data_IF_495622828570
#
_entry.id   IF_495622828570
#
_cell.length_a   1.000
_cell.length_b   1.000
_cell.length_c   1.000
_cell.angle_alpha   90.00
_cell.angle_beta   90.00
_cell.angle_gamma   90.00
#
_symmetry.space_group_name_H-M   'P 1'
#
loop_
_entity.id
_entity.type
_entity.pdbx_description
1 polymer ?
#
# COMPACT_ATOMS: atom_id res chain seq x y z
N UNK A 1 -18.78 10.79 -54.68
CA UNK A 1 -19.58 10.44 -53.51
C UNK A 1 -18.46 10.29 -52.12
N UNK A 2 -17.01 10.35 -52.06
CA UNK A 2 -16.03 10.25 -51.23
C UNK A 2 -16.05 11.31 -50.48
N UNK A 3 -16.07 12.28 -50.74
CA UNK A 3 -16.05 13.78 -50.05
C UNK A 3 -16.92 13.93 -48.89
N UNK A 4 -18.23 13.55 -49.34
CA UNK A 4 -19.07 13.38 -47.82
C UNK A 4 -18.84 12.19 -46.48
N UNK A 5 -18.37 11.16 -46.87
CA UNK A 5 -17.31 10.49 -46.50
C UNK A 5 -16.15 10.68 -45.39
N UNK A 6 -15.38 11.62 -46.04
CA UNK A 6 -14.56 12.35 -45.58
C UNK A 6 -14.59 13.68 -44.32
N UNK A 7 -15.91 14.08 -44.68
CA UNK A 7 -16.51 15.48 -43.86
C UNK A 7 -17.00 14.81 -42.74
N UNK A 8 -17.38 13.51 -42.75
CA UNK A 8 -17.98 12.74 -41.76
C UNK A 8 -17.14 12.29 -41.07
N UNK A 9 -15.82 11.89 -41.21
CA UNK A 9 -14.91 10.83 -40.24
C UNK A 9 -14.11 12.30 -39.14
N UNK A 10 -14.12 13.12 -39.87
CA UNK A 10 -13.49 14.37 -38.80
C UNK A 10 -14.31 15.39 -37.97
N UNK A 11 -15.45 14.99 -38.20
CA UNK A 11 -16.75 15.13 -37.39
C UNK A 11 -16.61 14.60 -35.85
N UNK A 12 -16.16 12.94 -35.95
CA UNK A 12 -16.39 12.30 -34.78
C UNK A 12 -14.88 12.20 -34.19
N UNK A 13 -14.07 13.41 -34.30
CA UNK A 13 -12.75 13.26 -34.00
C UNK A 13 -12.89 14.70 -32.41
N UNK A 14 -13.87 15.49 -32.92
CA UNK A 14 -14.24 16.38 -32.24
C UNK A 14 -15.05 16.31 -31.15
N UNK A 15 -15.70 15.02 -30.60
CA UNK A 15 -16.77 14.53 -29.86
C UNK A 15 -16.36 13.89 -28.55
N UNK A 16 -15.05 13.97 -28.81
CA UNK A 16 -14.19 13.75 -27.56
C UNK A 16 -14.06 14.54 -26.56
N UNK A 17 -15.80 15.31 -26.13
CA UNK A 17 -15.87 15.72 -24.55
C UNK A 17 -15.66 14.58 -23.92
N UNK A 18 -14.34 15.28 -23.14
CA UNK A 18 -14.12 14.27 -22.00
C UNK A 18 -15.09 14.69 -21.15
N UNK A 19 -15.86 13.95 -20.39
CA UNK A 19 -17.09 13.55 -19.45
C UNK A 19 -15.87 14.56 -18.51
N UNK A 20 -15.77 15.01 -18.10
CA UNK A 20 -15.50 16.00 -16.42
C UNK A 20 -16.73 15.76 -15.53
N UNK A 21 -16.73 14.33 -15.60
CA UNK A 21 -17.14 14.27 -14.07
C UNK A 21 -16.97 15.78 -12.94
N UNK A 22 -17.54 16.84 -13.04
CA UNK A 22 -17.31 17.55 -11.56
C UNK A 22 -17.82 16.79 -10.44
N UNK A 23 -16.77 16.11 -9.99
CA UNK A 23 -16.64 15.48 -9.14
C UNK A 23 -17.21 16.73 -7.72
N UNK A 24 -18.49 16.89 -7.77
CA UNK A 24 -19.05 17.80 -6.56
C UNK A 24 -18.86 16.68 -5.30
N UNK A 25 -17.21 16.31 -5.11
CA UNK A 25 -16.96 15.64 -3.87
C UNK A 25 -17.24 17.29 -2.85
N UNK A 26 -17.68 16.75 -2.07
CA UNK A 26 -17.53 17.78 -0.65
C UNK A 26 -16.52 18.44 -0.95
N UNK A 27 -15.89 19.73 -1.06
CA UNK A 27 -15.00 20.53 -0.84
C UNK A 27 -14.90 20.13 0.85
N UNK A 28 -14.53 19.36 1.48
CA UNK A 28 -14.25 18.97 2.64
C UNK A 28 -13.59 20.37 3.55
N UNK A 29 -14.64 20.74 3.88
CA UNK A 29 -14.64 21.79 4.77
C UNK A 29 -13.51 21.58 6.05
N UNK A 30 -12.10 22.05 5.31
CA UNK A 30 -11.03 21.85 6.81
C UNK A 30 -11.22 20.45 7.67
N UNK A 31 -11.54 19.63 7.12
CA UNK A 31 -12.18 18.61 7.55
C UNK A 31 -10.83 17.78 8.97
N UNK A 32 -11.96 17.87 10.08
CA UNK A 32 -11.17 18.05 11.52
C UNK A 32 -10.02 16.34 11.44
N UNK A 33 -8.77 16.60 11.55
CA UNK A 33 -8.11 15.68 11.31
C UNK A 33 -8.62 14.15 12.30
N UNK A 34 -8.25 13.20 11.35
CA UNK A 34 -9.03 12.05 11.87
C UNK A 34 -8.10 11.67 12.43
N UNK A 35 -8.79 10.81 14.15
CA UNK A 35 -7.39 10.46 14.91
C UNK A 35 -7.05 9.32 14.54
N UNK A 36 -5.62 8.45 14.73
CA UNK A 36 -5.25 7.19 14.33
C UNK A 36 -5.63 6.31 15.38
N UNK A 37 -6.35 6.69 16.53
CA UNK A 37 -6.85 5.45 17.50
C UNK A 37 -8.23 4.55 16.81
N UNK A 38 -8.74 4.96 15.83
CA UNK A 38 -10.04 4.78 14.57
C UNK A 38 -9.59 4.05 13.74
N UNK A 39 -7.72 3.83 13.51
CA UNK A 39 -7.55 2.94 12.60
C UNK A 39 -7.37 1.27 13.09
N UNK A 40 -7.38 0.92 12.33
CA UNK A 40 -7.28 -1.00 12.84
C UNK A 40 -5.72 -1.31 13.21
N UNK A 41 -5.78 -1.91 13.88
CA UNK A 41 -4.07 -2.32 15.10
C UNK A 41 -3.37 -3.39 13.73
N UNK A 42 -1.60 -2.99 13.37
CA UNK A 42 -1.03 -4.05 12.74
C UNK A 42 -1.46 -5.61 13.22
N UNK A 43 -1.48 -6.72 11.77
CA UNK A 43 -1.64 -7.70 12.64
C UNK A 43 -0.64 -8.65 13.28
N UNK A 44 -0.68 -9.52 13.96
CA UNK A 44 0.90 -9.80 14.53
C UNK A 44 1.42 -11.19 13.66
N UNK A 45 2.86 -10.98 13.94
CA UNK A 45 3.39 -12.18 13.27
C UNK A 45 3.97 -12.84 14.46
N UNK A 46 3.88 -13.98 13.81
CA UNK A 46 3.95 -15.46 14.58
C UNK A 46 5.26 -15.70 15.57
N UNK A 47 5.93 -16.13 16.27
CA UNK A 47 6.90 -16.35 16.81
C UNK A 47 8.03 -17.10 15.71
N UNK A 48 7.44 -17.75 14.68
CA UNK A 48 8.51 -18.50 13.73
C UNK A 48 9.30 -17.34 12.95
N UNK A 49 8.43 -16.71 12.27
CA UNK A 49 8.47 -15.55 11.02
C UNK A 49 9.31 -14.48 11.80
N UNK A 50 8.57 -14.21 13.24
CA UNK A 50 9.64 -13.02 14.18
C UNK A 50 10.93 -13.27 14.43
N UNK A 51 11.25 -14.73 14.62
CA UNK A 51 12.69 -15.42 14.21
C UNK A 51 13.46 -15.14 13.77
N UNK A 52 12.80 -14.89 12.20
CA UNK A 52 13.44 -14.92 11.33
C UNK A 52 13.81 -13.40 10.39
N UNK A 53 12.46 -12.12 11.05
CA UNK A 53 12.33 -10.69 10.71
C UNK A 53 12.89 -10.01 11.73
N UNK A 54 13.53 -10.47 13.32
CA UNK A 54 13.85 -9.37 13.74
C UNK A 54 15.61 -9.26 13.01
N UNK A 55 16.35 -10.13 12.36
CA UNK A 55 17.52 -9.87 12.11
C UNK A 55 18.09 -9.14 10.47
N UNK A 56 16.65 -8.89 9.96
CA UNK A 56 16.35 -8.01 8.51
C UNK A 56 16.10 -6.65 9.43
N UNK A 57 17.45 -5.97 9.10
CA UNK A 57 17.33 -4.27 9.45
C UNK A 57 16.37 -3.64 8.87
N UNK A 58 16.14 -3.95 7.76
CA UNK A 58 15.49 -2.79 6.82
C UNK A 58 14.14 -3.31 7.33
N UNK A 59 13.77 -4.44 7.55
CA UNK A 59 11.89 -4.70 7.48
C UNK A 59 12.27 -3.99 9.01
N UNK A 60 12.75 -4.24 9.84
CA UNK A 60 12.22 -3.70 11.39
C UNK A 60 12.34 -2.35 11.39
N UNK A 61 13.07 -1.24 10.74
CA UNK A 61 13.49 0.19 10.38
C UNK A 61 11.93 0.72 10.19
N UNK A 62 11.53 -0.32 8.80
CA UNK A 62 9.97 -0.28 8.43
C UNK A 62 8.78 -0.43 9.31
N UNK A 63 8.81 -1.44 10.18
CA UNK A 63 8.13 -1.50 11.31
C UNK A 63 7.91 -0.51 12.30
N UNK A 64 8.93 -0.17 12.37
CA UNK A 64 9.30 1.63 13.28
C UNK A 64 8.56 2.46 13.07
N UNK A 65 8.80 2.70 11.76
CA UNK A 65 8.74 4.24 10.83
C UNK A 65 7.10 3.85 10.80
N UNK A 66 6.25 2.49 10.60
CA UNK A 66 5.09 2.56 10.51
C UNK A 66 4.24 2.50 11.88
N UNK A 67 4.99 1.40 13.09
CA UNK A 67 4.74 2.25 14.25
C UNK A 67 4.40 3.39 14.47
N UNK A 68 5.15 4.57 14.37
CA UNK A 68 4.73 6.09 14.49
C UNK A 68 3.55 6.42 13.85
N UNK A 69 3.13 6.14 12.71
CA UNK A 69 1.96 6.35 12.39
C UNK A 69 0.90 6.84 13.86
N UNK A 70 0.98 5.78 14.71
CA UNK A 70 -0.25 6.16 15.75
C UNK A 70 0.22 6.56 17.15
N UNK A 71 1.12 7.78 16.80
CA UNK A 71 1.82 8.55 16.90
C UNK A 71 1.25 9.94 16.75
N UNK A 72 0.22 9.65 15.76
CA UNK A 72 0.82 11.20 14.69
C UNK A 72 -1.05 12.05 15.50
N UNK A 73 -0.07 13.20 15.52
CA UNK A 73 -1.51 14.30 16.30
C UNK A 73 -2.52 15.08 15.26
N UNK A 74 -1.40 15.26 13.74
CA UNK A 74 -1.77 16.53 12.58
C UNK A 74 -1.91 15.57 11.34
N UNK A 75 -2.03 16.38 10.44
CA UNK A 75 -1.72 16.20 8.84
C UNK A 75 -0.30 16.37 8.81
N UNK A 76 0.48 17.53 8.95
CA UNK A 76 1.91 17.63 9.23
C UNK A 76 2.70 16.92 9.52
N UNK A 77 2.52 16.32 10.43
CA UNK A 77 2.97 14.89 11.16
C UNK A 77 3.10 13.40 10.24
N UNK A 78 1.48 13.66 10.03
CA UNK A 78 1.18 12.57 9.15
C UNK A 78 1.97 12.63 7.70
N UNK A 79 2.34 13.84 7.12
CA UNK A 79 3.35 13.83 6.04
C UNK A 79 4.74 13.23 6.30
N UNK A 80 5.21 13.57 7.23
CA UNK A 80 6.29 13.34 7.99
C UNK A 80 6.35 11.81 7.81
N UNK A 81 5.89 11.01 8.57
CA UNK A 81 5.51 9.56 8.85
C UNK A 81 5.60 9.19 7.32
N UNK A 82 4.42 9.67 6.57
CA UNK A 82 4.63 9.01 4.97
C UNK A 82 6.01 9.07 4.69
N UNK A 83 6.48 10.29 4.50
CA UNK A 83 7.74 10.60 3.13
C UNK A 83 8.99 9.15 4.29
N UNK A 84 9.06 9.18 5.77
CA UNK A 84 9.81 8.26 6.51
C UNK A 84 9.48 7.16 5.78
N UNK A 85 8.37 6.40 6.15
CA UNK A 85 8.06 4.99 5.19
C UNK A 85 8.09 5.02 3.88
N UNK A 86 8.01 6.14 2.90
CA UNK A 86 8.14 5.86 1.53
C UNK A 86 9.95 5.51 1.11
N UNK A 87 10.57 6.36 2.50
CA UNK A 87 12.72 6.38 2.21
C UNK A 87 12.75 4.72 2.71
N UNK A 88 12.15 4.32 4.10
CA UNK A 88 12.09 2.90 4.42
C UNK A 88 11.19 1.50 3.56
N UNK A 89 10.42 1.98 2.89
CA UNK A 89 9.81 1.17 1.69
C UNK A 89 10.82 0.82 0.59
N UNK A 90 11.58 1.94 0.12
CA UNK A 90 13.11 2.00 -0.78
C UNK A 90 14.26 1.28 -0.28
N UNK A 91 14.63 1.71 0.67
CA UNK A 91 15.81 0.56 1.46
C UNK A 91 15.17 -0.92 1.64
N UNK A 92 14.08 -1.17 1.78
CA UNK A 92 13.42 -2.73 1.88
C UNK A 92 13.74 -3.16 0.92
N UNK A 93 13.14 -2.64 -0.30
CA UNK A 93 13.69 -3.13 -1.42
C UNK A 93 14.63 -3.26 -1.98
N UNK A 94 15.45 -2.69 -1.43
CA UNK A 94 17.04 -2.24 -2.06
C UNK A 94 17.54 -3.40 -1.34
N UNK A 95 17.16 -4.13 -0.07
CA UNK A 95 17.80 -4.61 0.87
C UNK A 95 18.30 -6.42 0.23
N UNK A 96 18.83 -7.31 0.75
CA UNK A 96 18.81 -8.74 0.73
C UNK A 96 17.75 -9.04 1.54
N UNK A 97 16.57 -9.80 1.13
CA UNK A 97 15.80 -10.76 1.22
C UNK A 97 16.28 -11.81 2.39
N UNK A 98 15.90 -12.34 3.35
CA UNK A 98 16.08 -13.16 3.76
C UNK A 98 15.66 -14.60 3.04
N UNK A 99 16.57 -15.58 3.02
CA UNK A 99 16.13 -16.65 2.06
C UNK A 99 14.19 -17.26 2.26
N UNK A 100 14.07 -17.48 3.48
CA UNK A 100 12.49 -17.78 3.54
C UNK A 100 11.77 -16.93 2.99
N UNK A 101 11.76 -14.96 3.28
CA UNK A 101 11.17 -14.65 2.26
C UNK A 101 11.24 -13.88 0.96
N UNK A 102 12.66 -14.49 0.49
CA UNK A 102 12.71 -14.11 -0.47
C UNK A 102 11.93 -14.98 -1.70
N UNK A 103 10.77 -14.27 -1.85
CA UNK A 103 9.56 -15.22 -2.46
C UNK A 103 8.60 -13.95 -3.35
N UNK A 104 8.55 -14.27 -4.63
CA UNK A 104 7.36 -13.44 -5.34
C UNK A 104 6.15 -13.03 -4.44
N UNK A 105 5.69 -13.89 -3.61
CA UNK A 105 4.68 -13.73 -2.68
C UNK A 105 4.60 -12.10 -1.90
N UNK A 106 6.33 -12.51 -1.28
CA UNK A 106 6.48 -11.53 -0.22
C UNK A 106 6.52 -10.57 -0.84
N UNK A 107 7.41 -10.07 -2.39
CA UNK A 107 7.71 -8.96 -2.90
C UNK A 107 6.63 -8.13 -3.47
N UNK A 108 5.03 -9.38 -4.05
CA UNK A 108 3.96 -8.59 -4.45
C UNK A 108 3.36 -7.49 -3.60
N UNK A 109 3.08 -8.55 -2.49
CA UNK A 109 2.36 -7.82 -1.41
C UNK A 109 3.11 -6.74 -0.99
N UNK A 110 4.33 -6.48 -0.68
CA UNK A 110 5.22 -5.39 -0.22
C UNK A 110 5.06 -3.89 -1.33
N UNK A 111 5.25 -4.26 -2.72
CA UNK A 111 4.42 -3.56 -3.66
C UNK A 111 3.23 -3.00 -3.81
N UNK A 112 2.28 -4.33 -3.21
CA UNK A 112 0.73 -3.62 -3.10
C UNK A 112 0.84 -2.64 -1.89
N UNK A 113 1.35 -3.10 -0.29
CA UNK A 113 1.61 -1.63 0.11
C UNK A 113 1.83 -0.35 0.08
N UNK A 114 3.19 -0.60 -0.42
CA UNK A 114 4.02 1.05 -1.25
C UNK A 114 3.05 1.18 -2.08
N UNK A 115 1.89 0.88 -2.82
CA UNK A 115 1.10 1.52 -3.44
C UNK A 115 0.20 2.52 -3.01
N UNK A 116 -0.58 1.64 -1.79
CA UNK A 116 -1.21 2.37 -1.14
C UNK A 116 -0.43 3.52 -0.03
N UNK A 117 1.18 3.42 0.44
CA UNK A 117 1.92 4.12 0.86
C UNK A 117 1.68 5.65 -0.09
N UNK A 118 2.44 5.43 -1.37
CA UNK A 118 1.95 6.87 -2.45
C UNK A 118 0.67 7.25 -2.51
N UNK A 119 -0.58 6.04 -2.72
CA UNK A 119 -1.76 6.77 -2.55
C UNK A 119 -2.11 7.40 -1.64
N UNK A 120 -2.08 7.46 -0.09
CA UNK A 120 -1.93 8.15 0.86
C UNK A 120 -1.26 9.61 0.59
N UNK A 121 -0.04 9.49 0.67
CA UNK A 121 1.12 10.69 -0.04
C UNK A 121 0.26 11.80 -0.80
N UNK A 122 -0.60 11.50 -1.91
CA UNK A 122 -1.26 11.80 -2.84
C UNK A 122 -2.50 12.53 -2.57
N UNK A 123 -2.99 11.80 -1.54
CA UNK A 123 -4.47 12.22 -1.11
C UNK A 123 -3.94 12.94 0.15
N UNK A 124 -3.03 13.10 0.76
CA UNK A 124 -3.06 13.97 1.70
C UNK A 124 -2.31 15.46 0.79
N UNK A 125 -1.41 15.41 -0.27
CA UNK A 125 -1.09 16.66 -1.06
C UNK A 125 -2.44 17.05 -1.33
N UNK A 126 -3.69 16.87 -2.12
CA UNK A 126 -5.27 16.98 -2.32
C UNK A 126 -5.98 17.18 -1.55
N UNK A 127 -5.32 17.06 -0.26
CA UNK A 127 -6.24 16.67 1.06
C UNK A 127 -7.89 16.49 0.80
N UNK A 128 -7.41 15.55 0.23
CA UNK A 128 -9.14 14.58 0.02
C UNK A 128 -8.86 12.80 -0.05
N UNK A 129 -9.36 12.06 0.87
CA UNK A 129 -9.94 10.79 1.32
C UNK A 129 -8.29 10.51 1.92
N UNK A 130 -8.25 11.11 2.85
CA UNK A 130 -6.57 10.64 3.54
C UNK A 130 -7.17 9.92 4.38
N UNK A 131 -8.03 9.63 5.35
CA UNK A 131 -8.83 8.57 6.04
C UNK A 131 -8.90 7.31 5.36
N UNK A 132 -9.53 7.51 4.24
CA UNK A 132 -9.73 6.17 3.02
C UNK A 132 -8.25 5.13 3.17
N UNK A 133 -7.28 6.22 2.29
CA UNK A 133 -6.09 5.92 1.96
C UNK A 133 -5.15 5.49 2.91
N UNK A 134 -5.34 6.09 3.94
CA UNK A 134 -4.66 5.39 5.13
C UNK A 134 -5.15 4.34 5.94
N UNK A 135 -6.42 3.90 5.50
CA UNK A 135 -7.05 2.43 6.27
C UNK A 135 -6.74 1.66 5.16
N UNK A 136 -6.82 1.50 3.74
CA UNK A 136 -5.98 1.20 3.02
C UNK A 136 -4.85 0.84 2.95
N UNK A 137 -4.03 1.13 3.45
CA UNK A 137 -2.16 1.29 3.58
C UNK A 137 -2.13 -0.01 4.54
N UNK A 138 -2.58 0.61 5.70
CA UNK A 138 -2.91 -0.10 7.04
C UNK A 138 -3.49 -1.83 6.73
N UNK A 139 -4.44 -1.65 5.83
CA UNK A 139 -4.83 -3.61 5.49
C UNK A 139 -3.79 -3.83 4.69
N UNK A 140 -3.11 -2.96 3.64
CA UNK A 140 -2.22 -3.62 3.11
C UNK A 140 -1.02 -3.95 3.34
N UNK A 141 -0.90 -3.05 4.84
CA UNK A 141 0.33 -3.64 5.62
C UNK A 141 0.71 -5.00 6.44
N UNK A 142 -0.98 -4.95 7.09
CA UNK A 142 -1.35 -6.33 7.52
C UNK A 142 -1.68 -7.99 6.52
N UNK A 143 -1.89 -7.52 5.50
CA UNK A 143 -1.92 -8.34 4.48
C UNK A 143 -0.84 -8.81 3.82
N UNK A 144 0.82 -7.81 4.01
CA UNK A 144 1.60 -8.10 3.85
C UNK A 144 2.58 -8.70 5.14
N UNK A 145 2.24 -8.49 6.33
CA UNK A 145 2.84 -8.96 7.68
C UNK A 145 2.21 -10.67 7.62
N UNK A 146 0.77 -10.57 7.08
CA UNK A 146 0.08 -11.95 7.63
C UNK A 146 0.84 -13.53 6.32
N UNK A 147 1.50 -12.72 5.17
CA UNK A 147 2.06 -13.55 4.56
C UNK A 147 3.37 -14.30 5.07
N UNK A 148 3.84 -13.48 5.59
CA UNK A 148 5.58 -14.21 6.52
C UNK A 148 4.61 -15.09 7.48
N UNK A 149 3.56 -15.41 8.52
CA UNK A 149 2.71 -16.17 8.57
C UNK A 149 2.56 -17.18 8.10
N UNK A 150 2.24 -16.83 6.72
CA UNK A 150 1.63 -18.07 6.00
C UNK A 150 2.76 -18.89 5.45
N UNK A 151 3.76 -18.08 5.32
CA UNK A 151 5.56 -18.73 4.29
C UNK A 151 5.85 -19.83 5.53
N UNK A 152 5.92 -19.64 6.81
CA UNK A 152 6.54 -20.28 7.87
C UNK A 152 5.75 -21.46 8.62
N UNK A 153 4.75 -21.85 7.98
CA UNK A 153 3.49 -22.34 8.31
C UNK A 153 3.10 -23.41 6.93
N UNK A 154 3.48 -22.81 5.56
CA UNK A 154 2.66 -23.79 5.02
C UNK A 154 3.59 -24.60 3.99
N UNK A 155 4.64 -25.81 5.24
CA UNK A 155 5.40 -26.47 4.76
C UNK A 155 4.26 -27.80 4.20
N UNK A 156 4.36 -27.86 3.48
CA UNK A 156 3.67 -29.11 2.64
C UNK A 156 4.67 -30.64 3.19
N UNK A 157 3.90 -31.01 4.36
CA UNK A 157 4.59 -32.70 4.20
C UNK A 157 4.80 -33.62 2.99
N UNK A 158 5.95 -33.19 2.62
CA UNK A 158 6.50 -34.42 1.12
C UNK A 158 6.10 -35.65 1.60
N UNK A 159 5.98 -36.33 2.55
CA UNK A 159 5.48 -37.47 3.01
C UNK A 159 3.96 -37.67 2.84
N UNK A 160 3.31 -37.09 3.04
CA UNK A 160 1.97 -36.82 2.41
C UNK A 160 1.64 -37.44 1.18
N UNK A 161 2.65 -37.25 0.05
CA UNK A 161 2.84 -37.18 -1.40
C UNK A 161 3.54 -38.42 -1.97
N UNK A 162 4.19 -39.00 -1.44
CA UNK A 162 5.33 -39.61 -1.50
C UNK A 162 4.53 -41.36 -0.80
N UNK A 163 2.91 -41.48 -1.31
CA UNK A 163 2.78 -42.70 -1.64
C UNK A 163 3.46 -44.04 -2.39
N UNK A 164 4.59 -44.63 -2.16
CA UNK A 164 4.89 -45.72 -2.35
C UNK A 164 4.12 -46.82 -2.14
#
# INVERSE_FOLDING_TARGET
MGKILFYGMVCLLLSSCNERKTSNAPKETAAAFFSMDSLPKPSAVNNKAATILKDWKEFNDLENAFMTLYNVDNREDLVLVIEDLIEKQKALEASDYPETFDKPQIKSRQKVFKTFVLKTKGNLEYREGVKSSTMEMIQAYNAYRSQFNVLVNSVLDTSLISTN
#
